data_IF_187835869014
#
_entry.id   IF_187835869014
#
_cell.length_a   1.000
_cell.length_b   1.000
_cell.length_c   1.000
_cell.angle_alpha   90.00
_cell.angle_beta   90.00
_cell.angle_gamma   90.00
#
_symmetry.space_group_name_H-M   'P 1'
#
loop_
_entity.id
_entity.type
_entity.pdbx_description
1 polymer ?
#
# COMPACT_ATOMS: atom_id res chain seq x y z
N UNK A 1 12.71 11.80 -3.19
CA UNK A 1 11.81 11.86 -4.06
C UNK A 1 10.49 12.33 -3.31
N UNK A 2 9.76 12.66 -3.90
CA UNK A 2 8.09 13.59 -3.16
C UNK A 2 6.80 12.18 -3.16
N UNK A 3 6.20 11.88 -2.23
CA UNK A 3 5.59 10.91 -2.45
C UNK A 3 4.11 11.47 -3.61
N UNK A 4 3.81 10.38 -4.06
CA UNK A 4 2.77 10.95 -5.57
C UNK A 4 0.85 10.71 -4.85
N UNK A 5 0.43 10.87 -4.73
CA UNK A 5 -1.66 10.61 -4.53
C UNK A 5 -2.15 9.94 -5.96
N UNK A 6 -2.97 9.35 -5.58
CA UNK A 6 -3.40 8.94 -6.64
C UNK A 6 -4.81 8.54 -6.22
N UNK A 7 -6.18 9.13 -6.84
CA UNK A 7 -7.57 8.73 -6.97
C UNK A 7 -7.58 7.50 -7.79
N UNK A 8 -7.69 6.28 -7.40
CA UNK A 8 -7.97 4.85 -8.27
C UNK A 8 -9.42 4.64 -7.99
N UNK A 9 -10.23 3.82 -8.99
CA UNK A 9 -11.50 3.56 -9.04
C UNK A 9 -11.18 2.16 -10.02
N UNK A 10 -12.28 1.06 -9.80
CA UNK A 10 -12.73 -0.05 -10.24
C UNK A 10 -14.17 -0.39 -10.42
N UNK A 11 -14.74 -0.91 -11.19
CA UNK A 11 -16.20 -0.92 -11.41
C UNK A 11 -16.35 -2.58 -11.74
N UNK A 12 -17.23 -3.56 -10.89
CA UNK A 12 -17.82 -4.88 -11.42
C UNK A 12 -17.66 -4.57 -12.64
N UNK A 13 -17.41 -5.93 -13.55
CA UNK A 13 -18.13 -6.33 -14.33
C UNK A 13 -19.51 -6.06 -15.13
N UNK A 14 -20.10 -5.51 -16.00
CA UNK A 14 -22.03 -5.17 -16.43
C UNK A 14 -22.29 -4.34 -15.36
N UNK A 15 -21.39 -3.47 -14.87
CA UNK A 15 -22.48 -2.69 -13.52
C UNK A 15 -23.28 -3.64 -12.53
N UNK A 16 -22.81 -4.81 -12.18
CA UNK A 16 -23.79 -5.64 -11.72
C UNK A 16 -23.24 -5.07 -9.72
N UNK A 17 -24.34 -5.51 -9.11
CA UNK A 17 -24.23 -4.81 -7.62
C UNK A 17 -23.81 -6.19 -6.83
N UNK A 18 -22.44 -6.90 -7.02
CA UNK A 18 -22.07 -7.75 -6.58
C UNK A 18 -21.20 -7.87 -5.03
N UNK A 19 -20.70 -6.73 -4.93
CA UNK A 19 -19.83 -6.27 -3.61
C UNK A 19 -21.01 -6.30 -2.60
N UNK A 20 -21.42 -7.13 -1.79
CA UNK A 20 -22.46 -7.78 -0.57
C UNK A 20 -21.43 -6.63 0.40
N UNK A 21 -22.08 -7.09 1.73
CA UNK A 21 -21.21 -6.45 3.33
C UNK A 21 -20.33 -7.59 3.34
N UNK A 22 -19.96 -8.68 3.51
CA UNK A 22 -19.38 -9.55 3.21
C UNK A 22 -18.34 -9.37 2.37
N UNK A 23 -18.43 -9.02 0.96
CA UNK A 23 -16.98 -8.64 0.28
C UNK A 23 -16.91 -7.55 0.60
N UNK A 24 -17.69 -6.29 0.99
CA UNK A 24 -16.72 -5.10 1.39
C UNK A 24 -16.32 -5.44 2.35
N UNK A 25 -16.28 -6.11 3.69
CA UNK A 25 -15.08 -6.20 4.61
C UNK A 25 -14.33 -7.10 4.21
N UNK A 26 -13.91 -7.93 3.52
CA UNK A 26 -12.94 -8.99 2.86
C UNK A 26 -12.05 -8.35 1.56
N UNK A 27 -12.86 -7.50 1.22
CA UNK A 27 -12.01 -5.82 -0.04
C UNK A 27 -11.67 -5.55 1.16
N UNK A 28 -11.90 -4.31 2.24
CA UNK A 28 -11.38 -3.89 3.12
C UNK A 28 -10.07 -4.17 3.78
N UNK A 29 -10.15 -5.48 4.20
CA UNK A 29 -9.42 -6.76 5.07
C UNK A 29 -7.72 -6.52 3.72
N UNK A 30 -8.02 -7.51 2.64
CA UNK A 30 -7.19 -7.35 1.70
C UNK A 30 -6.66 -5.43 1.08
N UNK A 31 -7.22 -5.14 1.18
CA UNK A 31 -6.52 -3.57 0.92
C UNK A 31 -5.60 -3.23 2.02
N UNK A 32 -6.00 -3.22 3.34
CA UNK A 32 -5.49 -3.42 4.35
C UNK A 32 -4.45 -4.03 4.60
N UNK A 33 -4.02 -4.82 4.30
CA UNK A 33 -2.94 -6.09 3.69
C UNK A 33 -2.02 -5.53 2.92
N UNK A 34 -2.70 -5.35 1.99
CA UNK A 34 -1.92 -4.51 0.49
C UNK A 34 -1.19 -3.71 1.29
N UNK A 35 -1.91 -2.55 2.03
CA UNK A 35 -1.46 -1.21 2.05
C UNK A 35 -0.06 -1.79 3.26
N UNK A 36 -0.22 -2.92 4.25
CA UNK A 36 1.03 -2.89 4.86
C UNK A 36 2.20 -3.64 4.46
N UNK A 37 1.91 -4.82 3.41
CA UNK A 37 2.90 -4.93 2.46
C UNK A 37 3.51 -4.60 1.49
N UNK A 38 3.03 -3.55 0.77
CA UNK A 38 3.69 -3.10 -0.47
C UNK A 38 4.56 -1.57 0.73
N UNK A 39 3.65 -0.92 1.40
CA UNK A 39 4.38 0.01 1.84
C UNK A 39 3.86 1.58 1.56
N UNK A 40 3.17 1.39 0.44
CA UNK A 40 2.10 2.42 0.06
C UNK A 40 0.27 2.83 1.18
N UNK A 41 0.18 4.04 1.10
CA UNK A 41 -0.68 4.40 1.97
C UNK A 41 -2.24 4.82 1.55
N UNK A 42 -3.20 3.78 2.09
CA UNK A 42 -4.87 4.69 1.69
C UNK A 42 -4.73 5.67 2.78
N UNK A 43 -4.94 7.03 1.70
CA UNK A 43 -5.23 8.00 2.86
C UNK A 43 -7.11 7.91 2.96
N UNK A 44 -7.66 7.82 1.93
CA UNK A 44 -9.12 7.11 1.99
C UNK A 44 -9.81 6.35 1.16
N UNK A 45 -10.93 5.77 0.94
CA UNK A 45 -11.69 4.49 0.53
C UNK A 45 -13.20 4.81 0.48
N UNK A 46 -13.93 4.27 -0.68
CA UNK A 46 -15.30 4.01 -0.32
C UNK A 46 -15.72 3.28 -1.37
N UNK A 47 -16.14 1.79 -0.35
CA UNK A 47 -16.47 0.38 -1.46
C UNK A 47 -18.13 0.42 -1.77
N UNK A 48 -18.65 0.45 -2.69
CA UNK A 48 -20.03 0.74 -3.23
C UNK A 48 -20.51 -0.94 -3.44
N UNK A 49 -21.70 -1.20 -3.80
CA UNK A 49 -22.46 -2.48 -4.71
C UNK A 49 -21.77 -2.85 -5.48
N UNK A 50 -21.15 -1.92 -6.31
CA UNK A 50 -20.85 -2.23 -8.01
C UNK A 50 -19.31 -1.51 -8.35
N UNK A 51 -18.33 -0.43 -7.27
CA UNK A 51 -17.53 -0.11 -7.65
C UNK A 51 -16.70 0.38 -6.01
N UNK A 52 -15.51 1.04 -6.59
CA UNK A 52 -15.10 0.92 -5.24
C UNK A 52 -13.98 2.67 -5.58
N UNK A 53 -13.70 3.06 -4.80
CA UNK A 53 -12.50 4.40 -4.86
C UNK A 53 -11.83 4.22 -3.83
N UNK A 54 -10.47 4.29 -3.95
CA UNK A 54 -9.68 4.85 -3.04
C UNK A 54 -8.24 5.76 -3.70
N UNK A 55 -8.62 6.62 -2.10
CA UNK A 55 -7.18 7.38 -2.59
C UNK A 55 -5.77 7.08 -1.77
N UNK A 56 -4.64 6.51 -2.79
CA UNK A 56 -3.47 6.13 -2.35
C UNK A 56 -2.58 6.91 -2.85
N UNK A 57 -1.84 6.97 -1.70
CA UNK A 57 -0.31 7.62 -1.37
C UNK A 57 0.77 6.41 -2.04
N UNK A 58 1.64 6.62 -3.19
CA UNK A 58 2.76 5.95 -2.89
C UNK A 58 3.83 6.99 -2.75
N UNK A 59 4.16 5.88 -1.30
CA UNK A 59 5.22 6.94 -0.69
C UNK A 59 6.49 6.51 -1.32
N UNK A 60 7.97 7.75 -1.52
CA UNK A 60 9.01 7.06 -2.18
C UNK A 60 9.63 6.05 -1.85
N UNK A 61 10.62 4.94 -2.45
CA UNK A 61 11.50 3.97 -1.43
C UNK A 61 12.33 5.47 -0.80
N UNK A 62 12.61 4.56 0.80
CA UNK A 62 13.56 5.12 1.56
C UNK A 62 15.21 5.19 0.44
N UNK A 63 15.88 6.23 1.12
CA UNK A 63 17.37 6.29 0.57
C UNK A 63 18.10 5.04 1.66
N UNK A 64 18.17 4.10 0.92
CA UNK A 64 19.14 2.64 1.37
C UNK A 64 17.78 1.70 1.16
N UNK A 65 16.57 2.07 0.46
CA UNK A 65 16.11 0.61 0.55
C UNK A 65 15.37 0.61 1.82
N UNK A 66 14.86 -0.79 1.84
CA UNK A 66 14.14 -1.10 3.06
C UNK A 66 14.72 -2.23 3.85
N UNK A 67 14.50 -2.32 4.92
CA UNK A 67 15.66 -3.18 6.12
C UNK A 67 15.50 -4.59 6.09
N UNK A 68 16.26 -5.74 5.97
CA UNK A 68 15.46 -7.00 6.33
C UNK A 68 14.56 -7.08 6.98
N UNK A 69 14.72 -6.96 8.77
CA UNK A 69 13.51 -7.35 9.33
C UNK A 69 12.04 -6.10 8.79
N UNK A 70 12.50 -4.87 8.29
CA UNK A 70 10.37 -4.52 7.67
C UNK A 70 10.55 -5.02 6.31
N UNK A 71 11.69 -5.98 5.51
CA UNK A 71 11.01 -6.73 4.81
C UNK A 71 10.34 -8.08 5.04
N UNK A 72 11.00 -9.02 6.09
CA UNK A 72 10.23 -9.62 6.59
C UNK A 72 9.07 -9.96 7.21
N UNK A 73 8.86 -8.81 8.02
CA UNK A 73 7.49 -8.37 8.59
C UNK A 73 6.82 -8.19 7.52
N UNK A 74 6.81 -7.55 6.56
CA UNK A 74 5.88 -7.15 5.28
C UNK A 74 5.85 -8.49 4.80
N UNK A 75 6.69 -9.41 4.28
CA UNK A 75 6.59 -10.59 3.94
C UNK A 75 5.21 -11.76 4.57
N UNK A 76 6.00 -11.56 5.73
CA UNK A 76 4.76 -12.16 6.88
C UNK A 76 2.72 -11.55 6.69
N UNK A 77 2.70 -10.72 6.33
CA UNK A 77 1.15 -10.30 5.46
C UNK A 77 0.62 -11.42 4.52
N UNK A 78 1.95 -12.04 3.68
CA UNK A 78 1.26 -12.82 2.46
C UNK A 78 1.80 -14.31 2.99
N UNK A 79 2.57 -14.14 3.52
CA UNK A 79 3.90 -15.79 3.38
C UNK A 79 3.35 -16.40 4.85
N UNK A 80 3.41 -17.69 4.65
CA UNK A 80 3.29 -18.11 5.97
C UNK A 80 5.08 -17.91 6.60
N UNK A 81 5.10 -18.28 8.23
CA UNK A 81 6.18 -18.26 8.75
C UNK A 81 7.10 -19.05 8.66
N UNK A 82 7.22 -20.55 8.56
CA UNK A 82 7.71 -21.15 7.17
C UNK A 82 8.37 -20.60 6.29
N UNK A 83 7.60 -20.08 5.63
CA UNK A 83 8.66 -19.67 3.81
C UNK A 83 9.06 -18.10 4.52
N UNK A 84 8.57 -17.37 5.29
CA UNK A 84 9.42 -16.08 5.69
C UNK A 84 10.59 -16.40 6.15
N UNK A 85 10.55 -17.76 7.11
CA UNK A 85 12.07 -18.57 8.00
C UNK A 85 12.81 -18.86 6.48
N UNK A 86 12.32 -19.74 6.10
CA UNK A 86 13.30 -20.12 4.64
C UNK A 86 13.99 -18.76 3.73
N UNK A 87 13.08 -17.50 3.43
CA UNK A 87 13.66 -16.63 2.52
C UNK A 87 14.57 -15.55 3.64
N UNK A 88 14.83 -15.60 4.80
CA UNK A 88 15.65 -15.08 6.02
C UNK A 88 16.26 -15.37 6.27
N UNK A 89 16.80 -17.06 5.66
CA UNK A 89 17.55 -17.87 6.06
C UNK A 89 18.53 -17.82 4.64
N UNK A 90 18.19 -17.79 3.42
CA UNK A 90 18.63 -17.79 1.96
C UNK A 90 19.49 -16.24 2.08
N UNK A 91 18.90 -14.92 2.67
CA UNK A 91 19.36 -13.89 2.12
C UNK A 91 20.58 -14.11 3.49
N UNK A 92 20.49 -14.93 4.82
CA UNK A 92 21.72 -14.97 5.92
C UNK A 92 23.08 -15.91 4.80
N UNK A 93 22.35 -16.88 4.26
CA UNK A 93 23.45 -17.30 3.51
C UNK A 93 24.18 -16.76 2.18
N UNK A 94 23.14 -15.80 1.47
CA UNK A 94 23.73 -14.79 0.65
C UNK A 94 24.61 -14.04 1.05
N UNK A 95 24.53 -13.57 3.02
CA UNK A 95 25.06 -12.89 2.98
C UNK A 95 26.31 -13.00 3.09
N UNK A 96 26.42 -14.34 3.97
CA UNK A 96 28.04 -14.82 4.51
C UNK A 96 29.09 -14.64 3.14
N UNK A 97 29.89 -13.91 3.13
CA UNK A 97 31.15 -14.11 3.03
C UNK A 97 31.75 -14.84 2.77
N UNK A 98 32.06 -15.33 1.44
CA UNK A 98 33.03 -16.48 1.76
C UNK A 98 34.67 -15.88 2.08
N UNK A 99 34.92 -16.43 3.36
CA UNK A 99 36.34 -16.33 3.60
C UNK A 99 36.97 -17.87 2.65
N UNK A 100 38.09 -17.35 2.74
CA UNK A 100 39.06 -18.09 1.25
C UNK A 100 38.98 -19.99 1.93
N UNK A 101 38.33 -20.86 1.34
CA UNK A 101 39.13 -22.26 1.43
C UNK A 101 38.32 -22.56 0.41
N UNK A 102 37.75 -22.08 -1.03
CA UNK A 102 37.75 -22.87 -2.46
C UNK A 102 38.66 -22.00 -3.21
N UNK A 103 39.54 -21.68 -3.53
CA UNK A 103 40.22 -21.30 -4.68
C UNK A 103 41.27 -21.82 -4.79
N UNK A 104 42.15 -22.94 -5.88
CA UNK A 104 43.33 -22.96 -5.72
C UNK A 104 44.18 -22.23 -5.86
N UNK A 105 44.33 -20.83 -6.57
CA UNK A 105 44.83 -19.88 -6.99
C UNK A 105 43.84 -18.30 -7.17
N UNK A 106 45.19 -17.25 -6.72
CA UNK A 106 43.87 -15.85 -5.96
C UNK A 106 43.36 -15.78 -7.34
N UNK A 107 42.07 -15.18 -7.16
CA UNK A 107 41.61 -14.14 -8.68
C UNK A 107 42.63 -13.11 -8.93
N UNK A 108 42.33 -13.12 -10.31
CA UNK A 108 43.61 -12.13 -10.87
C UNK A 108 42.32 -10.55 -11.33
N UNK A 109 43.14 -9.44 -11.46
CA UNK A 109 42.21 -7.96 -11.80
C UNK A 109 42.22 -7.92 -13.37
N UNK A 110 41.70 -7.01 -14.07
CA UNK A 110 41.16 -6.85 -15.00
C UNK A 110 43.16 -7.06 -15.97
N UNK A 111 43.99 -6.66 -14.78
CA UNK A 111 45.22 -6.59 -16.09
C UNK A 111 46.03 -7.80 -15.98
N UNK A 112 45.81 -9.22 -15.21
CA UNK A 112 45.97 -10.36 -15.03
C UNK A 112 47.08 -10.51 -13.68
N UNK A 113 46.84 -9.78 -12.43
CA UNK A 113 47.73 -8.83 -11.01
C UNK A 113 47.02 -10.20 -10.40
N UNK A 114 47.88 -10.78 -9.53
CA UNK A 114 46.98 -11.39 -8.43
C UNK A 114 46.03 -10.34 -7.12
N UNK A 115 44.82 -10.54 -7.05
CA UNK A 115 44.45 -9.72 -6.17
C UNK A 115 45.38 -9.83 -4.73
N UNK A 116 44.86 -8.81 -3.93
CA UNK A 116 45.64 -8.80 -2.51
C UNK A 116 44.58 -9.47 -1.60
N UNK A 117 44.56 -9.75 -0.23
CA UNK A 117 43.72 -10.62 0.41
C UNK A 117 42.71 -9.21 1.01
N UNK A 118 43.24 -7.89 0.77
CA UNK A 118 42.40 -7.25 1.21
C UNK A 118 41.06 -6.61 -0.20
N UNK A 119 41.48 -6.68 -0.96
CA UNK A 119 41.02 -6.82 -2.60
C UNK A 119 40.07 -7.91 -2.61
N UNK A 120 40.46 -9.21 -2.21
CA UNK A 120 39.89 -10.51 -2.34
C UNK A 120 38.67 -10.24 -1.14
N UNK A 121 38.54 -10.13 -0.14
CA UNK A 121 37.45 -9.69 0.78
C UNK A 121 36.91 -8.58 0.42
N UNK A 122 36.96 -7.66 -0.06
CA UNK A 122 36.47 -6.67 -0.78
C UNK A 122 35.40 -7.33 -2.00
N UNK A 123 36.22 -7.97 -2.93
CA UNK A 123 34.99 -8.88 -3.50
C UNK A 123 34.39 -9.33 -3.00
N UNK A 124 34.37 -10.49 -2.65
CA UNK A 124 33.46 -10.74 -1.35
C UNK A 124 32.56 -10.64 -0.83
N UNK A 125 32.77 -9.31 -0.65
CA UNK A 125 31.74 -8.62 0.45
C UNK A 125 30.63 -8.33 -1.13
N UNK A 126 31.44 -7.77 -1.80
CA UNK A 126 30.72 -6.65 -2.76
C UNK A 126 29.91 -7.95 -3.34
N UNK A 127 29.93 -8.96 -3.87
CA UNK A 127 29.55 -10.57 -4.51
C UNK A 127 28.11 -10.59 -3.34
N UNK A 128 28.81 -10.84 -2.34
CA UNK A 128 27.72 -11.20 -1.09
C UNK A 128 26.66 -10.39 -1.22
N UNK A 129 26.91 -9.06 -1.39
CA UNK A 129 25.62 -7.82 -1.31
C UNK A 129 24.92 -7.84 -2.68
N UNK A 130 25.43 -7.97 -3.72
CA UNK A 130 24.86 -8.13 -4.67
C UNK A 130 23.52 -9.18 -5.32
N UNK A 131 24.07 -10.47 -4.49
CA UNK A 131 23.26 -11.85 -3.80
C UNK A 131 21.93 -11.27 -2.78
N UNK A 132 22.19 -10.86 -1.88
CA UNK A 132 21.50 -10.07 -1.12
C UNK A 132 20.41 -9.21 -1.37
N UNK A 133 20.92 -7.97 -2.55
CA UNK A 133 19.64 -7.42 -3.16
C UNK A 133 18.80 -7.71 -4.39
N UNK A 134 19.96 -8.85 -4.99
CA UNK A 134 19.09 -10.01 -6.04
C UNK A 134 17.55 -10.54 -5.27
N UNK A 135 18.00 -11.15 -3.85
CA UNK A 135 17.00 -11.49 -3.16
C UNK A 135 15.95 -10.64 -2.52
N UNK A 136 16.54 -9.45 -2.24
CA UNK A 136 15.46 -8.40 -1.77
C UNK A 136 14.86 -8.06 -2.99
N UNK A 137 15.09 -7.63 -4.38
CA UNK A 137 14.45 -7.51 -5.02
C UNK A 137 13.25 -7.79 -5.74
N UNK A 138 13.37 -9.60 -5.88
CA UNK A 138 12.37 -10.32 -5.83
C UNK A 138 11.04 -9.68 -5.38
N UNK A 139 11.13 -8.70 -3.94
CA UNK A 139 10.01 -8.94 -3.14
C UNK A 139 9.77 -7.09 -2.80
N UNK A 140 10.75 -6.41 -3.18
CA UNK A 140 10.76 -5.33 -3.13
C UNK A 140 10.24 -4.43 -4.49
N UNK A 141 10.49 -5.26 -5.47
CA UNK A 141 10.07 -4.44 -6.63
C UNK A 141 8.30 -4.38 -6.83
N UNK A 142 7.42 -5.22 -5.76
CA UNK A 142 5.81 -4.95 -5.41
C UNK A 142 5.78 -4.13 -4.64
N UNK A 143 6.69 -3.14 -4.26
CA UNK A 143 6.66 -2.10 -2.72
C UNK A 143 6.36 -0.58 -3.68
N UNK A 144 5.94 -0.03 -2.50
CA UNK A 144 6.12 1.19 -3.41
C UNK A 144 5.35 1.83 -5.06
N UNK A 145 4.67 1.14 -5.39
CA UNK A 145 4.19 0.78 -6.48
C UNK A 145 3.03 0.66 -6.77
N UNK A 146 1.99 1.77 -7.36
CA UNK A 146 0.63 1.56 -7.21
C UNK A 146 0.10 0.65 -8.18
N UNK A 147 0.79 0.17 -9.47
CA UNK A 147 0.39 -1.11 -10.15
C UNK A 147 0.42 -2.18 -9.29
N UNK A 148 1.19 -2.51 -8.30
CA UNK A 148 1.09 -3.73 -7.64
C UNK A 148 0.77 -3.76 -6.31
N UNK A 149 0.56 -2.46 -6.02
CA UNK A 149 -0.79 -2.50 -5.29
C UNK A 149 -2.18 -3.15 -5.74
N UNK A 150 -2.42 -2.69 -6.44
CA UNK A 150 -3.65 -2.46 -6.99
C UNK A 150 -4.22 -4.63 -7.92
N UNK A 151 -2.81 -4.36 -8.22
CA UNK A 151 -3.05 -5.92 -9.19
C UNK A 151 -2.98 -6.98 -7.81
N UNK A 152 -2.52 -6.69 -6.61
CA UNK A 152 -2.15 -7.53 -5.63
C UNK A 152 -3.74 -7.82 -4.99
N UNK A 153 -4.67 -6.49 -4.88
CA UNK A 153 -5.64 -6.75 -3.82
C UNK A 153 -6.98 -6.59 -4.99
N UNK A 154 -7.23 -6.99 -6.57
CA UNK A 154 -8.02 -7.35 -7.24
C UNK A 154 -7.87 -8.39 -7.63
N UNK A 155 -6.68 -9.04 -7.69
CA UNK A 155 -6.32 -10.81 -8.01
C UNK A 155 -6.84 -11.53 -6.21
N UNK A 156 -6.49 -11.17 -5.96
CA UNK A 156 -6.43 -11.68 -4.25
C UNK A 156 -8.22 -11.61 -4.38
N UNK A 157 -8.66 -10.65 -4.14
CA UNK A 157 -10.29 -10.43 -3.98
C UNK A 157 -10.94 -11.29 -4.69
N UNK A 158 -10.37 -11.02 -6.61
CA UNK A 158 -11.30 -11.80 -7.45
C UNK A 158 -11.26 -13.35 -7.30
N UNK A 159 -9.83 -13.93 -6.93
CA UNK A 159 -9.45 -15.10 -6.68
C UNK A 159 -10.74 -16.05 -5.08
N UNK A 160 -10.61 -15.09 -4.41
CA UNK A 160 -11.39 -15.55 -2.87
C UNK A 160 -13.01 -15.29 -3.08
N UNK A 161 -13.49 -14.30 -3.93
CA UNK A 161 -15.11 -14.12 -4.49
C UNK A 161 -15.27 -15.34 -5.20
N UNK A 162 -14.47 -15.35 -6.15
CA UNK A 162 -15.08 -16.25 -7.54
C UNK A 162 -14.80 -17.47 -6.43
N UNK A 163 -14.27 -18.72 -5.70
CA UNK A 163 -14.26 -19.54 -4.71
C UNK A 163 -15.39 -19.24 -4.08
N UNK A 164 -15.74 -18.23 -3.02
CA UNK A 164 -16.88 -18.40 -2.37
C UNK A 164 -17.93 -18.44 -3.56
N UNK A 165 -18.33 -17.64 -4.18
CA UNK A 165 -19.64 -17.85 -5.24
C UNK A 165 -19.66 -19.03 -6.06
N UNK A 166 -18.58 -19.86 -6.01
CA UNK A 166 -18.65 -21.10 -6.88
C UNK A 166 -18.66 -20.79 -8.46
N UNK A 167 -17.91 -19.02 -8.64
CA UNK A 167 -17.88 -18.33 -9.93
C UNK A 167 -16.05 -18.74 -10.45
N UNK A 168 -16.26 -18.48 -11.50
CA UNK A 168 -14.65 -18.56 -12.46
C UNK A 168 -14.72 -17.14 -13.44
N UNK A 169 -13.98 -16.44 -14.02
CA UNK A 169 -13.96 -15.64 -14.62
C UNK A 169 -13.49 -13.89 -13.89
N UNK A 170 -13.81 -13.18 -14.70
CA UNK A 170 -13.38 -11.77 -14.66
C UNK A 170 -14.44 -10.78 -13.45
N UNK A 171 -13.96 -10.19 -12.65
CA UNK A 171 -14.79 -9.36 -11.16
C UNK A 171 -15.01 -8.13 -12.26
N UNK A 172 -13.76 -8.04 -12.60
CA UNK A 172 -13.81 -6.06 -12.36
C UNK A 172 -13.66 -5.70 -14.22
N UNK A 173 -14.40 -4.63 -14.82
CA UNK A 173 -14.71 -4.49 -16.31
C UNK A 173 -13.46 -4.07 -16.65
N UNK A 174 -12.05 -3.19 -15.85
CA UNK A 174 -10.99 -3.36 -16.06
C UNK A 174 -10.22 -3.56 -14.99
N UNK A 175 -8.82 -3.27 -15.39
CA UNK A 175 -8.04 -3.23 -14.12
C UNK A 175 -7.92 -2.20 -13.23
N UNK A 176 -7.64 -0.80 -13.38
CA UNK A 176 -8.41 0.00 -12.51
C UNK A 176 -7.74 1.26 -13.25
N UNK A 177 -8.79 2.51 -12.94
CA UNK A 177 -8.46 4.01 -13.54
C UNK A 177 -7.34 4.21 -12.48
N UNK A 178 -6.79 5.24 -13.22
CA UNK A 178 -6.38 6.47 -11.75
C UNK A 178 -5.81 7.79 -12.51
N UNK A 179 -6.37 8.74 -11.29
CA UNK A 179 -5.79 10.19 -11.82
C UNK A 179 -4.56 10.86 -10.71
N UNK A 180 -3.71 11.04 -11.31
CA UNK A 180 -2.86 11.93 -10.15
C UNK A 180 -3.48 13.02 -9.47
N UNK A 181 -3.47 13.32 -8.35
CA UNK A 181 -4.10 13.96 -7.53
C UNK A 181 -2.95 15.18 -6.70
N UNK A 182 -2.82 16.26 -6.75
CA UNK A 182 -1.98 17.22 -5.77
C UNK A 182 -2.22 17.01 -4.16
N UNK A 183 -0.84 17.65 -3.33
CA UNK A 183 -1.73 17.31 -2.17
C UNK A 183 -1.59 18.84 -1.39
N UNK A 184 -1.95 18.70 -0.58
CA UNK A 184 -3.33 19.41 0.06
C UNK A 184 -4.60 19.65 -0.36
N UNK A 185 -4.83 21.07 -0.57
CA UNK A 185 -6.17 20.89 -0.97
C UNK A 185 -6.72 20.43 -1.57
N UNK A 186 -6.52 19.98 -2.91
CA UNK A 186 -6.53 18.92 -3.92
C UNK A 186 -7.10 17.60 -3.54
N UNK A 187 -6.14 17.07 -2.56
CA UNK A 187 -6.19 15.83 -1.96
C UNK A 187 -6.83 15.94 -0.79
N UNK A 188 -7.41 16.69 -0.05
CA UNK A 188 -8.33 16.81 0.70
C UNK A 188 -10.06 16.97 0.21
N UNK A 189 -10.00 17.71 -1.17
CA UNK A 189 -11.04 17.47 -1.57
C UNK A 189 -11.53 16.42 -2.33
N UNK A 190 -10.46 15.52 -3.01
CA UNK A 190 -10.83 14.02 -3.26
C UNK A 190 -11.17 13.62 -2.65
N UNK A 191 -10.37 13.70 -1.13
CA UNK A 191 -10.96 12.67 -0.14
C UNK A 191 -12.42 12.92 -0.16
N UNK A 192 -12.58 14.26 0.39
CA UNK A 192 -13.84 14.39 0.89
C UNK A 192 -15.27 14.27 -0.04
N UNK A 193 -14.60 14.09 -1.48
CA UNK A 193 -15.39 13.33 -2.27
C UNK A 193 -15.98 12.00 -2.55
N UNK A 194 -15.04 11.52 -1.91
CA UNK A 194 -14.64 10.16 -1.96
C UNK A 194 -15.87 9.47 -1.25
N UNK A 195 -15.80 10.18 0.39
CA UNK A 195 -15.84 9.27 1.56
C UNK A 195 -17.65 10.06 1.25
N UNK A 196 -17.82 11.04 -0.14
CA UNK A 196 -19.36 11.39 -0.27
C UNK A 196 -20.17 10.43 -0.91
N UNK A 197 -19.42 9.43 -1.29
CA UNK A 197 -20.42 8.96 -2.12
C UNK A 197 -22.01 8.31 -2.04
N UNK A 198 -21.35 7.50 -0.57
CA UNK A 198 -22.38 7.05 0.13
C UNK A 198 -23.89 7.92 0.39
N UNK A 199 -23.71 8.95 0.76
CA UNK A 199 -24.75 10.15 0.97
C UNK A 199 -25.32 10.83 -0.45
N UNK A 200 -24.34 10.60 -1.31
CA UNK A 200 -24.65 11.49 -2.91
C UNK A 200 -25.66 10.29 -3.40
N UNK A 201 -25.58 8.76 -3.20
CA UNK A 201 -26.20 7.73 -3.68
C UNK A 201 -27.44 7.16 -2.88
N UNK A 202 -27.98 8.15 -1.98
CA UNK A 202 -28.96 8.23 -1.17
C UNK A 202 -29.00 6.69 -0.02
N UNK A 203 -27.52 6.06 0.42
CA UNK A 203 -27.88 4.66 1.58
C UNK A 203 -27.82 5.42 2.86
N UNK A 204 -27.07 6.86 2.78
CA UNK A 204 -27.11 7.75 4.50
C UNK A 204 -27.38 8.43 4.08
N UNK A 205 -27.57 9.36 5.44
CA UNK A 205 -27.62 11.08 5.40
C UNK A 205 -26.58 11.72 5.74
N UNK A 206 -26.32 10.69 6.50
CA UNK A 206 -24.02 11.68 7.58
C UNK A 206 -23.03 10.27 6.21
N UNK A 207 -22.00 10.92 6.14
CA UNK A 207 -20.61 10.30 5.80
C UNK A 207 -20.11 8.97 6.56
N UNK A 208 -20.67 9.47 8.02
CA UNK A 208 -20.06 9.00 9.29
C UNK A 208 -21.01 7.85 9.45
N UNK A 209 -22.52 7.14 8.86
CA UNK A 209 -23.11 6.41 8.83
C UNK A 209 -22.39 4.75 8.00
N UNK A 210 -21.74 5.20 6.84
CA UNK A 210 -21.09 4.56 6.04
C UNK A 210 -19.66 3.57 6.45
N UNK A 211 -19.66 2.65 7.21
CA UNK A 211 -18.95 1.95 7.80
C UNK A 211 -17.68 1.52 6.26
N UNK A 212 -18.14 1.37 5.42
CA UNK A 212 -17.06 0.76 3.94
C UNK A 212 -16.65 2.38 3.24
N UNK A 213 -16.16 3.10 4.16
CA UNK A 213 -15.54 4.52 3.70
C UNK A 213 -14.40 4.81 4.22
N UNK A 214 -13.57 5.73 4.00
CA UNK A 214 -12.51 5.87 5.57
C UNK A 214 -12.84 6.99 6.21
N UNK A 215 -14.18 7.67 6.00
CA UNK A 215 -14.58 8.70 7.17
C UNK A 215 -15.43 8.08 7.92
N UNK A 216 -16.06 7.14 7.46
CA UNK A 216 -16.96 5.94 8.38
C UNK A 216 -15.91 5.22 9.29
N UNK A 217 -14.58 4.60 8.55
CA UNK A 217 -14.01 3.63 9.55
C UNK A 217 -13.26 4.84 10.82
N UNK A 218 -12.77 6.09 10.18
CA UNK A 218 -12.24 6.96 10.88
C UNK A 218 -13.04 7.41 12.40
N UNK A 219 -14.36 7.45 11.67
CA UNK A 219 -15.29 8.47 13.18
C UNK A 219 -15.63 7.05 13.90
N UNK A 220 -16.45 5.94 13.35
CA UNK A 220 -16.89 4.25 13.59
C UNK A 220 -16.08 3.35 14.15
N UNK A 221 -14.53 3.59 13.77
CA UNK A 221 -13.35 2.58 14.14
C UNK A 221 -12.93 2.99 15.87
N UNK A 222 -12.76 2.01 16.60
CA UNK A 222 -11.80 2.33 17.66
C UNK A 222 -10.55 2.89 17.68
N UNK A 223 -10.02 2.94 19.12
CA UNK A 223 -9.15 4.09 19.02
C UNK A 223 -7.58 3.47 18.58
N UNK A 224 -7.70 2.06 18.36
CA UNK A 224 -6.65 1.27 17.82
C UNK A 224 -7.05 0.43 16.13
N UNK A 225 -6.12 -0.38 15.80
CA UNK A 225 -6.61 -0.96 14.79
C UNK A 225 -6.80 -0.12 13.05
N UNK A 226 -7.78 -0.68 12.20
CA UNK A 226 -7.92 -0.18 11.31
C UNK A 226 -8.64 1.48 11.21
N UNK A 227 -9.52 1.85 12.83
CA UNK A 227 -9.65 3.07 12.73
C UNK A 227 -9.01 4.20 13.22
N UNK A 228 -7.62 3.64 13.81
CA UNK A 228 -6.26 4.74 14.05
C UNK A 228 -5.49 4.85 12.46
N UNK A 229 -5.93 3.73 11.76
CA UNK A 229 -5.04 3.58 10.28
C UNK A 229 -5.93 4.49 9.38
N UNK A 230 -7.12 5.10 9.28
CA UNK A 230 -8.28 5.74 8.92
C UNK A 230 -7.78 7.15 9.49
N UNK A 231 -8.00 7.46 10.59
CA UNK A 231 -7.56 8.63 10.60
C UNK A 231 -6.53 9.50 10.44
N UNK A 232 -5.13 8.26 10.40
CA UNK A 232 -4.05 8.92 10.04
C UNK A 232 -3.98 8.90 8.81
N UNK A 233 -4.63 8.43 7.45
CA UNK A 233 -4.69 8.75 6.12
C UNK A 233 -5.53 10.16 5.78
N UNK A 234 -6.92 10.26 6.45
CA UNK A 234 -7.05 11.74 6.57
C UNK A 234 -6.48 12.86 7.13
N UNK A 235 -5.47 12.30 7.97
CA UNK A 235 -4.22 13.28 8.68
C UNK A 235 -3.65 13.83 7.73
N UNK A 236 -3.01 12.78 6.77
CA UNK A 236 -2.06 13.45 5.76
C UNK A 236 -2.45 14.03 4.30
N UNK A 237 -4.08 14.03 4.44
CA UNK A 237 -4.70 14.40 3.51
C UNK A 237 -5.14 16.12 3.45
N UNK A 238 -5.11 16.49 4.89
CA UNK A 238 -5.27 17.77 4.99
C UNK A 238 -3.68 18.55 5.32
N UNK A 239 -2.76 17.95 5.80
CA UNK A 239 -1.46 18.36 6.12
C UNK A 239 -0.40 18.18 4.81
N UNK A 240 0.05 19.49 4.38
CA UNK A 240 1.37 19.61 3.53
C UNK A 240 2.25 18.32 3.35
N UNK A 241 2.81 17.91 2.85
CA UNK A 241 3.52 16.75 2.68
C UNK A 241 5.55 17.03 2.72
N UNK A 242 5.48 18.63 2.52
CA UNK A 242 6.85 18.63 3.10
C UNK A 242 6.34 18.82 4.54
N UNK A 243 5.71 19.11 5.53
CA UNK A 243 6.05 19.38 6.86
C UNK A 243 5.35 18.14 7.98
N UNK A 244 5.63 16.51 7.01
CA UNK A 244 5.42 15.77 7.78
C UNK A 244 5.85 15.22 8.79
N UNK A 245 7.08 15.59 9.61
CA UNK A 245 7.71 15.24 10.18
C UNK A 245 6.71 15.89 11.90
N UNK A 246 6.42 14.67 12.38
CA UNK A 246 6.33 14.31 13.54
C UNK A 246 4.63 14.92 14.38
N UNK A 247 3.52 14.74 13.19
CA UNK A 247 1.95 15.07 13.58
C UNK A 247 1.26 14.14 14.46
N UNK A 248 1.31 14.34 15.73
CA UNK A 248 0.83 13.67 16.86
C UNK A 248 -0.56 13.31 16.57
N UNK A 249 -1.62 12.78 16.75
CA UNK A 249 -3.04 11.58 16.75
C UNK A 249 -3.90 12.84 16.96
N UNK A 250 -3.21 13.63 18.21
CA UNK A 250 -4.33 14.44 18.87
C UNK A 250 -5.08 15.71 18.13
N UNK A 251 -4.55 15.60 16.78
CA UNK A 251 -5.33 16.83 15.84
C UNK A 251 -6.43 16.15 15.45
N UNK A 252 -7.17 15.22 15.57
CA UNK A 252 -8.05 13.82 14.55
C UNK A 252 -9.30 15.20 15.10
N UNK A 253 -9.72 16.09 15.99
CA UNK A 253 -10.70 16.93 16.13
C UNK A 253 -10.57 17.88 15.09
N UNK A 254 -9.30 18.38 15.27
CA UNK A 254 -9.47 19.55 13.55
C UNK A 254 -9.87 19.21 12.64
N UNK A 255 -9.01 17.68 12.41
CA UNK A 255 -8.73 17.04 10.41
C UNK A 255 -10.24 17.53 10.38
N UNK A 256 -11.19 16.17 11.56
CA UNK A 256 -12.32 16.49 11.23
C UNK A 256 -13.08 17.14 11.35
N UNK A 257 -13.08 18.50 11.90
CA UNK A 257 -14.35 19.54 11.30
C UNK A 257 -13.15 20.56 10.29
N UNK A 258 -11.91 20.61 9.56
CA UNK A 258 -11.61 20.71 8.73
C UNK A 258 -12.28 19.85 6.82
N UNK A 259 -12.24 18.34 7.45
CA UNK A 259 -13.22 17.73 6.56
C UNK A 259 -14.22 17.96 6.45
N UNK A 260 -15.28 17.99 7.43
CA UNK A 260 -16.66 17.90 7.41
C UNK A 260 -17.05 19.59 6.71
N UNK A 261 -16.36 20.21 6.58
CA UNK A 261 -16.77 22.01 5.95
C UNK A 261 -16.22 21.44 4.42
N UNK A 262 -15.20 20.66 4.22
CA UNK A 262 -14.67 20.48 2.93
C UNK A 262 -15.86 19.65 2.31
N UNK A 263 -16.65 18.63 2.80
CA UNK A 263 -17.93 17.73 2.42
C UNK A 263 -18.90 18.49 1.96
N UNK A 264 -19.19 19.95 2.86
CA UNK A 264 -20.20 20.83 3.13
C UNK A 264 -19.97 21.16 1.74
N UNK A 265 -18.57 22.12 1.39
CA UNK A 265 -18.90 22.59 0.04
C UNK A 265 -18.80 21.65 -1.34
N UNK A 266 -18.65 20.29 -1.05
CA UNK A 266 -18.32 19.28 -2.35
C UNK A 266 -20.40 18.64 -2.32
N UNK A 267 -21.10 18.91 -1.34
CA UNK A 267 -22.45 18.89 -1.37
C UNK A 267 -23.44 19.72 -1.99
N UNK A 268 -22.59 21.31 -2.04
CA UNK A 268 -23.70 22.35 -2.38
C UNK A 268 -22.66 22.46 -3.72
N UNK A 269 -21.64 22.33 -4.53
CA UNK A 269 -21.43 22.21 -5.57
C UNK A 269 -22.24 21.02 -6.75
N UNK A 270 -23.01 20.46 -6.21
CA UNK A 270 -23.81 19.44 -7.31
C UNK A 270 -25.29 19.91 -7.07
N UNK A 271 -25.61 21.25 -7.07
CA UNK A 271 -27.10 21.62 -7.14
C UNK A 271 -27.17 22.18 -8.73
N UNK A 272 -26.26 21.53 -9.75
CA UNK A 272 -26.92 22.32 -11.32
C UNK A 272 -26.47 20.91 -12.11
#
# INVERSE_FOLDING_TARGET
>A
MKPEIYHTLGRVVGRGFLLGEEEREHFRMLMRMCEKFTGCRVLTYCLMSNHFHILLEVTPVPEGGISDALLLERLGVFYGEAQVAAIAKEMEEAAAVRERGEFELPPLDEGGIPLTREEELAAGRREAAARVEEIRHRYTRRMHDLSWFMKSLLERFTKWFNGKHSRSGTLWEDRFKSVIVESGVAARTMAAYIDLNPVRAGMVSDPADYRWSGYGEAVGGGAKGNGKKARYGLILTVQNPETRDQIAMDSWKEVSRVYRRAMGLALVRKSG
#
